data_IF_433265785142
#
_entry.id   IF_433265785142
#
_cell.length_a   1.000
_cell.length_b   1.000
_cell.length_c   1.000
_cell.angle_alpha   90.00
_cell.angle_beta   90.00
_cell.angle_gamma   90.00
#
_symmetry.space_group_name_H-M   'P 1'
#
loop_
_entity.id
_entity.type
_entity.pdbx_description
1 polymer ?
#
# COMPACT_ATOMS: atom_id res chain seq x y z
N UNK A 1 -18.56 -19.69 14.65
CA UNK A 1 -17.63 -19.67 15.60
C UNK A 1 -17.77 -19.74 16.82
N UNK A 2 -18.24 -18.91 17.47
CA UNK A 2 -18.94 -18.41 18.52
C UNK A 2 -19.48 -19.41 19.57
N UNK A 3 -21.32 -19.70 18.51
CA UNK A 3 -21.41 -20.85 19.04
C UNK A 3 -20.88 -21.95 19.30
N UNK A 4 -19.94 -22.35 18.30
CA UNK A 4 -19.37 -23.84 18.75
C UNK A 4 -18.33 -23.83 19.30
N UNK A 5 -17.78 -22.78 20.18
CA UNK A 5 -16.83 -22.50 20.73
C UNK A 5 -16.89 -22.14 22.16
N UNK A 6 -18.64 -21.85 22.30
CA UNK A 6 -19.30 -21.20 23.74
C UNK A 6 -19.01 -22.48 25.00
N UNK A 7 -18.18 -21.76 25.84
CA UNK A 7 -18.12 -22.78 27.58
C UNK A 7 -18.97 -23.83 27.47
N UNK A 8 -20.60 -23.41 27.46
CA UNK A 8 -21.45 -24.63 28.16
C UNK A 8 -21.82 -25.36 26.74
N UNK A 9 -20.97 -25.43 25.13
CA UNK A 9 -21.61 -26.22 23.88
C UNK A 9 -20.01 -27.07 24.23
N UNK A 10 -18.57 -26.67 25.10
CA UNK A 10 -17.36 -27.94 25.47
C UNK A 10 -17.66 -28.81 26.43
N UNK A 11 -18.50 -28.62 27.68
CA UNK A 11 -18.84 -29.90 28.69
C UNK A 11 -18.25 -30.88 28.48
N UNK A 12 -18.34 -31.53 27.61
CA UNK A 12 -18.23 -32.58 27.03
C UNK A 12 -16.40 -33.32 27.03
N UNK A 13 -15.58 -31.99 26.68
CA UNK A 13 -14.47 -31.81 26.26
C UNK A 13 -13.92 -31.62 28.09
N UNK A 14 -14.75 -31.01 28.91
CA UNK A 14 -13.96 -31.22 30.81
C UNK A 14 -14.42 -32.34 31.08
N UNK A 15 -15.31 -32.73 31.01
CA UNK A 15 -15.37 -34.44 31.10
C UNK A 15 -15.07 -35.02 31.12
N UNK A 16 -14.13 -35.37 29.64
CA UNK A 16 -13.28 -36.56 28.88
C UNK A 16 -11.91 -36.61 30.18
N UNK A 17 -11.38 -35.38 31.03
CA UNK A 17 -10.45 -35.22 31.86
C UNK A 17 -10.72 -35.96 33.18
N UNK A 18 -9.61 -36.56 33.50
CA UNK A 18 -9.73 -37.44 34.43
C UNK A 18 -9.50 -37.05 35.82
N UNK A 19 -8.75 -36.21 36.32
CA UNK A 19 -8.20 -35.29 37.20
C UNK A 19 -9.02 -33.91 37.41
N UNK A 20 -9.52 -34.08 38.50
CA UNK A 20 -10.18 -31.91 38.99
C UNK A 20 -9.03 -31.02 38.39
N UNK A 21 -7.40 -31.24 38.96
CA UNK A 21 -6.67 -30.14 38.39
C UNK A 21 -6.99 -30.46 36.86
N UNK A 22 -6.81 -31.22 36.07
CA UNK A 22 -7.24 -31.51 34.76
C UNK A 22 -8.56 -30.57 33.99
N UNK A 23 -9.53 -30.46 34.88
CA UNK A 23 -10.72 -30.58 34.66
C UNK A 23 -10.68 -28.98 34.58
N UNK A 24 -9.73 -28.69 35.60
CA UNK A 24 -10.07 -26.76 35.51
C UNK A 24 -8.95 -26.52 34.82
N UNK A 25 -7.56 -26.89 34.49
CA UNK A 25 -6.60 -26.54 33.32
C UNK A 25 -7.81 -26.23 31.97
N UNK A 26 -8.43 -27.33 32.01
CA UNK A 26 -9.51 -27.33 30.10
C UNK A 26 -10.66 -26.39 30.68
N UNK A 27 -11.15 -26.53 31.42
CA UNK A 27 -11.75 -24.98 31.74
C UNK A 27 -11.07 -23.59 31.45
N UNK A 28 -10.38 -23.39 31.84
CA UNK A 28 -9.17 -22.16 31.75
C UNK A 28 -9.20 -22.17 30.38
N UNK A 29 -8.89 -23.35 30.12
CA UNK A 29 -8.52 -23.20 28.11
C UNK A 29 -9.33 -22.80 27.26
N UNK A 30 -10.70 -23.41 27.71
CA UNK A 30 -11.73 -22.86 26.88
C UNK A 30 -12.31 -21.36 26.95
N UNK A 31 -12.14 -21.19 28.20
CA UNK A 31 -12.77 -19.51 28.55
C UNK A 31 -11.83 -18.78 27.99
N UNK A 32 -10.49 -18.73 27.95
CA UNK A 32 -9.63 -18.17 27.40
C UNK A 32 -9.38 -18.04 25.68
N UNK A 33 -10.23 -19.49 25.44
CA UNK A 33 -10.01 -19.92 24.05
C UNK A 33 -11.36 -18.70 23.88
N UNK A 34 -12.59 -19.15 24.18
CA UNK A 34 -13.34 -18.03 23.88
C UNK A 34 -13.36 -16.53 23.70
N UNK A 35 -12.87 -16.26 24.74
CA UNK A 35 -12.09 -14.73 25.04
C UNK A 35 -11.38 -14.23 24.41
N UNK A 36 -10.58 -14.81 23.29
CA UNK A 36 -9.99 -14.54 22.48
C UNK A 36 -11.02 -14.42 21.22
N UNK A 37 -11.57 -15.42 20.60
CA UNK A 37 -12.66 -14.87 20.01
C UNK A 37 -13.79 -13.84 20.02
N UNK A 38 -14.00 -13.54 21.19
CA UNK A 38 -14.71 -12.12 21.61
C UNK A 38 -13.84 -11.12 21.41
N UNK A 39 -12.75 -10.66 21.84
CA UNK A 39 -11.86 -10.02 21.13
C UNK A 39 -11.42 -9.67 19.94
N UNK A 40 -11.04 -11.12 19.11
CA UNK A 40 -10.92 -11.07 17.77
C UNK A 40 -12.51 -10.21 16.80
N UNK A 41 -13.17 -10.47 17.33
CA UNK A 41 -14.77 -9.71 16.79
C UNK A 41 -14.86 -8.46 17.29
N UNK A 42 -14.56 -8.17 18.40
CA UNK A 42 -14.99 -7.03 18.57
C UNK A 42 -13.71 -5.65 17.62
N UNK A 43 -13.02 -6.40 17.60
CA UNK A 43 -12.05 -5.86 16.58
C UNK A 43 -11.90 -5.96 15.08
N UNK A 44 -12.34 -6.90 14.56
CA UNK A 44 -13.29 -7.06 13.13
C UNK A 44 -13.88 -6.78 12.56
N UNK A 45 -15.42 -6.44 13.62
CA UNK A 45 -16.88 -6.20 13.58
C UNK A 45 -16.60 -4.55 12.81
N UNK A 46 -15.33 -3.65 13.63
CA UNK A 46 -15.39 -1.80 13.84
C UNK A 46 -14.40 -1.94 12.70
N UNK A 47 -15.16 -1.33 11.38
CA UNK A 47 -13.90 -1.07 10.56
C UNK A 47 -12.82 -0.52 10.72
N UNK A 48 -12.93 0.47 11.64
CA UNK A 48 -11.61 1.30 12.09
C UNK A 48 -10.39 0.53 12.83
N UNK A 49 -11.16 -0.29 14.13
CA UNK A 49 -10.11 -0.91 14.40
C UNK A 49 -10.03 -2.43 13.62
N UNK A 50 -10.33 -2.94 12.60
CA UNK A 50 -10.04 -3.77 11.67
C UNK A 50 -8.80 -3.07 10.86
N UNK A 51 -9.05 -1.77 10.89
CA UNK A 51 -8.21 -0.98 9.63
C UNK A 51 -7.11 -0.95 10.37
N UNK A 52 -6.62 -0.73 11.67
CA UNK A 52 -5.61 -0.56 12.46
C UNK A 52 -4.81 -1.89 12.90
N UNK A 53 -5.48 -3.04 12.50
CA UNK A 53 -5.05 -4.37 13.46
C UNK A 53 -4.73 -4.69 11.37
N UNK A 54 -5.24 -4.31 10.52
CA UNK A 54 -4.74 -4.91 9.10
C UNK A 54 -3.72 -4.31 9.05
N UNK A 55 -3.48 -3.02 9.40
CA UNK A 55 -2.10 -2.44 9.20
C UNK A 55 -0.77 -2.49 9.88
N UNK A 56 -1.01 -3.76 10.90
CA UNK A 56 0.28 -3.82 11.93
C UNK A 56 0.53 -5.12 11.55
N UNK A 57 0.18 -5.87 10.19
CA UNK A 57 1.08 -6.94 10.14
C UNK A 57 2.11 -6.58 8.72
N UNK A 58 3.28 -7.27 9.11
CA UNK A 58 4.06 -7.58 8.50
C UNK A 58 4.08 -7.38 6.86
N UNK A 59 4.56 -6.11 6.13
CA UNK A 59 4.38 -5.63 4.87
C UNK A 59 6.04 -5.16 4.70
N UNK A 60 6.13 -5.95 3.29
CA UNK A 60 7.14 -5.84 2.22
C UNK A 60 7.33 -3.87 1.51
N UNK A 61 7.86 -3.28 2.74
CA UNK A 61 7.82 -1.83 2.06
C UNK A 61 8.72 -1.68 0.70
N UNK A 62 9.45 -2.64 0.44
CA UNK A 62 10.58 -2.16 -0.27
C UNK A 62 10.19 -1.44 -1.59
N UNK A 63 10.92 -0.83 -2.36
CA UNK A 63 10.72 0.36 -3.18
C UNK A 63 12.15 0.16 -4.21
N UNK A 64 11.80 -0.84 -5.28
CA UNK A 64 12.52 -1.28 -6.21
C UNK A 64 13.02 0.23 -7.09
N UNK A 65 14.24 0.13 -6.96
CA UNK A 65 15.10 1.35 -7.51
C UNK A 65 15.36 1.22 -9.14
N UNK A 66 15.80 -0.37 -9.58
CA UNK A 66 16.13 -0.84 -10.93
C UNK A 66 15.74 -2.17 -10.75
N UNK A 67 15.51 -2.43 -12.36
CA UNK A 67 15.21 -3.44 -12.99
C UNK A 67 15.66 -3.54 -14.62
N UNK A 68 16.25 -4.71 -14.89
CA UNK A 68 16.04 -4.43 -16.50
C UNK A 68 14.97 -4.57 -16.87
N UNK A 69 15.19 -4.07 -18.76
CA UNK A 69 14.15 -3.82 -18.93
C UNK A 69 12.82 -5.03 -19.21
N UNK A 70 13.46 -6.42 -19.58
CA UNK A 70 12.80 -7.41 -19.20
C UNK A 70 11.93 -7.93 -18.20
N UNK A 71 12.75 -7.65 -17.36
CA UNK A 71 12.39 -7.92 -15.84
C UNK A 71 11.23 -6.55 -15.53
N UNK A 72 10.47 -5.71 -16.04
CA UNK A 72 10.03 -4.65 -15.23
C UNK A 72 8.74 -5.11 -15.12
N UNK A 73 7.61 -6.20 -15.80
CA UNK A 73 6.03 -6.29 -15.08
C UNK A 73 6.70 -7.26 -14.08
N UNK A 74 7.61 -7.86 -14.03
CA UNK A 74 7.88 -8.90 -12.85
C UNK A 74 8.16 -8.99 -11.77
N UNK A 75 8.72 -7.21 -11.79
CA UNK A 75 9.77 -6.51 -10.76
C UNK A 75 8.39 -5.85 -10.02
N UNK A 76 8.03 -4.94 -11.15
CA UNK A 76 7.21 -3.91 -10.41
C UNK A 76 5.65 -4.05 -10.11
N UNK A 77 5.08 -5.39 -10.84
CA UNK A 77 3.39 -5.72 -10.87
C UNK A 77 3.30 -6.49 -9.60
N UNK A 78 3.99 -7.33 -9.01
CA UNK A 78 3.61 -7.26 -7.49
C UNK A 78 3.85 -6.60 -6.69
N UNK A 79 5.25 -5.63 -7.06
CA UNK A 79 4.86 -4.68 -6.01
C UNK A 79 3.84 -3.68 -6.03
N UNK A 80 3.25 -3.20 -7.15
CA UNK A 80 2.12 -2.82 -7.28
C UNK A 80 0.65 -3.47 -6.56
N UNK A 81 0.62 -4.74 -6.80
CA UNK A 81 -0.99 -5.18 -6.40
C UNK A 81 -0.40 -5.43 -4.41
N UNK A 82 1.28 -5.30 -4.07
CA UNK A 82 0.73 -5.41 -2.76
C UNK A 82 0.31 -4.26 -2.01
N UNK A 83 0.88 -3.02 -2.54
CA UNK A 83 0.46 -1.67 -2.00
C UNK A 83 -0.86 -1.27 -2.69
N UNK A 84 -1.08 -2.23 -3.53
CA UNK A 84 -3.04 -1.79 -4.20
C UNK A 84 -3.75 -2.04 -2.89
N UNK A 85 -3.84 -3.14 -1.94
CA UNK A 85 -4.49 -3.60 -0.87
C UNK A 85 -4.39 -2.54 0.25
N UNK A 86 -3.96 -1.81 0.18
CA UNK A 86 -3.99 -0.74 0.63
C UNK A 86 -4.56 0.78 0.17
N UNK A 87 -5.56 0.47 -0.76
CA UNK A 87 -5.69 1.62 -1.50
C UNK A 87 -7.65 1.38 -1.17
N UNK A 88 -7.20 3.18 -1.19
CA UNK A 88 -8.98 3.54 -0.41
C UNK A 88 -9.84 3.35 -1.88
N UNK A 89 -9.56 3.53 -2.99
CA UNK A 89 -10.18 2.96 -4.27
C UNK A 89 -9.92 1.93 -4.99
N UNK A 90 -11.46 1.33 -5.43
CA UNK A 90 -10.99 -0.03 -5.99
C UNK A 90 -12.09 0.30 -7.76
N UNK A 91 -11.77 -0.31 -8.38
CA UNK A 91 -10.78 -1.64 -8.56
C UNK A 91 -9.35 -0.79 -8.76
N UNK A 92 -7.98 -1.45 -8.40
CA UNK A 92 -7.09 -1.15 -8.22
C UNK A 92 -6.54 -1.66 -10.27
N UNK A 93 -6.05 -1.10 -10.92
CA UNK A 93 -5.57 -0.53 -12.63
C UNK A 93 -4.45 -1.53 -12.38
N UNK A 94 -4.52 -2.81 -13.43
CA UNK A 94 -3.43 -3.58 -13.59
C UNK A 94 -2.29 -2.97 -14.48
N UNK A 95 -1.14 -3.20 -13.95
CA UNK A 95 0.17 -2.51 -14.47
C UNK A 95 -0.25 -3.34 -16.26
N UNK A 96 -0.40 -4.12 -16.71
CA UNK A 96 -0.63 -4.47 -17.84
C UNK A 96 0.33 -5.57 -18.16
N UNK A 97 0.77 -5.72 -19.42
CA UNK A 97 2.04 -5.56 -20.11
C UNK A 97 2.83 -4.95 -21.00
N UNK A 98 3.93 -5.56 -21.99
CA UNK A 98 4.67 -4.92 -23.29
C UNK A 98 3.23 -4.29 -24.27
N UNK A 99 2.56 -4.87 -24.18
CA UNK A 99 1.30 -4.33 -25.65
C UNK A 99 -0.05 -3.51 -24.88
N UNK A 100 0.25 -4.04 -23.92
CA UNK A 100 -0.97 -2.71 -23.05
C UNK A 100 -1.33 -0.93 -23.87
N UNK A 101 -2.06 -1.08 -24.11
CA UNK A 101 -2.76 0.64 -25.01
C UNK A 101 -2.07 1.48 -23.65
N UNK A 102 -1.71 2.62 -24.60
CA UNK A 102 -0.61 3.90 -23.77
C UNK A 102 -1.59 4.58 -22.99
N UNK A 103 -3.05 4.85 -23.34
CA UNK A 103 -3.79 4.92 -22.77
C UNK A 103 -4.61 4.83 -21.43
N UNK A 104 -4.52 3.24 -21.25
CA UNK A 104 -4.50 2.69 -20.56
C UNK A 104 -3.29 2.83 -19.43
N UNK A 105 -1.92 2.80 -19.72
CA UNK A 105 -1.08 3.20 -19.21
C UNK A 105 -1.13 4.18 -18.29
N UNK A 106 -1.33 5.82 -19.14
CA UNK A 106 -1.94 6.85 -18.49
C UNK A 106 -2.82 6.43 -17.23
N UNK A 107 -3.86 6.12 -17.61
CA UNK A 107 -4.82 5.58 -16.66
C UNK A 107 -3.99 5.20 -15.48
N UNK A 108 -3.32 4.36 -15.35
CA UNK A 108 -2.53 3.07 -14.62
C UNK A 108 -2.05 4.36 -13.87
N UNK A 109 -1.22 5.18 -14.16
CA UNK A 109 0.29 5.76 -13.64
C UNK A 109 -0.68 7.16 -12.73
N UNK A 110 -1.82 7.77 -13.80
CA UNK A 110 -3.02 8.86 -12.96
C UNK A 110 -3.32 8.28 -11.47
N UNK A 111 -4.03 6.99 -11.92
CA UNK A 111 -4.23 6.29 -10.25
C UNK A 111 -3.57 6.49 -9.46
N UNK A 112 -2.56 5.55 -9.97
CA UNK A 112 -1.46 5.21 -8.49
C UNK A 112 -0.38 6.71 -8.34
N UNK A 113 -0.06 7.89 -9.35
CA UNK A 113 0.02 9.59 -8.76
C UNK A 113 -1.14 9.69 -8.11
N UNK A 114 -2.37 9.73 -7.67
CA UNK A 114 -3.25 10.38 -7.41
C UNK A 114 -3.75 8.74 -5.82
N UNK A 115 -2.65 8.17 -5.82
CA UNK A 115 -2.91 7.02 -4.79
C UNK A 115 -3.71 7.67 -3.32
N UNK A 116 -4.48 6.86 -2.56
CA UNK A 116 -4.99 6.76 -1.28
C UNK A 116 -4.80 6.22 -0.40
N UNK A 117 -3.95 5.86 0.04
CA UNK A 117 -3.93 4.69 1.58
C UNK A 117 -4.82 5.09 2.54
N UNK A 118 -5.64 3.75 2.79
CA UNK A 118 -6.12 3.53 4.19
C UNK A 118 -5.33 3.23 5.44
N UNK A 119 -3.99 2.84 4.68
CA UNK A 119 -3.07 2.19 6.16
C UNK A 119 -2.62 3.37 6.96
N UNK A 120 -2.94 2.63 8.16
CA UNK A 120 -2.71 3.21 9.68
C UNK A 120 -1.13 2.77 10.07
N UNK A 121 -0.94 3.20 11.00
CA UNK A 121 0.71 3.42 11.59
C UNK A 121 0.51 3.47 13.04
N UNK A 122 -0.66 2.41 14.09
CA UNK A 122 -0.44 2.46 15.44
C UNK A 122 0.68 2.40 16.02
N UNK A 123 1.91 1.71 15.62
CA UNK A 123 3.07 1.48 16.34
C UNK A 123 3.58 2.78 16.09
N UNK A 124 3.81 3.41 15.90
CA UNK A 124 4.36 5.17 15.53
C UNK A 124 3.43 5.98 16.81
N UNK A 125 2.58 5.51 17.36
CA UNK A 125 2.21 6.16 18.59
C UNK A 125 3.34 6.16 19.96
N UNK A 126 3.23 7.02 20.16
CA UNK A 126 4.12 7.10 21.47
C UNK A 126 3.41 7.26 22.97
N UNK A 127 2.27 8.18 22.89
CA UNK A 127 2.05 8.17 24.31
C UNK A 127 0.45 7.56 24.36
N UNK A 128 0.26 6.41 25.53
CA UNK A 128 -0.65 5.59 26.12
C UNK A 128 -2.12 6.75 26.29
N UNK A 129 -3.09 7.23 26.05
CA UNK A 129 -4.10 7.67 26.76
C UNK A 129 -4.57 7.55 27.80
N UNK A 130 -4.79 6.03 28.43
CA UNK A 130 -4.96 5.78 29.55
C UNK A 130 -3.92 5.98 30.60
N UNK A 131 -2.63 6.89 30.37
CA UNK A 131 -2.39 7.07 31.36
C UNK A 131 -2.36 8.97 31.93
N UNK A 132 -2.79 9.62 31.04
CA UNK A 132 -3.34 10.67 31.06
C UNK A 132 -4.17 11.30 32.48
N UNK A 133 -3.63 11.58 33.38
CA UNK A 133 -3.99 12.36 34.52
C UNK A 133 -4.78 13.49 34.84
N UNK A 134 -5.03 13.77 33.68
CA UNK A 134 -6.23 15.12 33.21
C UNK A 134 -6.88 15.29 32.14
N UNK A 135 -7.92 15.94 31.96
CA UNK A 135 -8.10 15.73 29.86
C UNK A 135 -7.56 16.47 29.41
N UNK A 136 -7.13 18.08 29.75
CA UNK A 136 -5.85 18.54 29.48
C UNK A 136 -4.86 17.83 28.73
N UNK A 137 -4.61 17.19 29.76
CA UNK A 137 -3.01 15.89 29.50
C UNK A 137 -3.48 15.08 28.70
N UNK A 138 -4.69 14.38 28.23
CA UNK A 138 -4.96 13.57 27.45
C UNK A 138 -4.86 13.97 26.07
N UNK A 139 -5.98 15.52 26.27
CA UNK A 139 -6.12 16.49 24.80
C UNK A 139 -4.21 16.39 24.05
N UNK A 140 -3.32 16.86 25.30
CA UNK A 140 -1.94 16.89 24.73
C UNK A 140 -1.38 15.85 24.31
N UNK A 141 -1.30 14.43 24.68
CA UNK A 141 -1.28 13.10 23.93
C UNK A 141 -2.19 12.89 22.80
N UNK A 142 -3.30 13.31 22.76
CA UNK A 142 -3.95 13.11 21.07
C UNK A 142 -3.04 14.34 20.19
N UNK A 143 -2.41 15.09 20.79
CA UNK A 143 -2.08 15.61 19.78
C UNK A 143 -0.22 15.58 19.37
N UNK A 144 -0.18 14.89 20.13
CA UNK A 144 1.28 14.27 19.90
C UNK A 144 1.04 13.19 18.84
N UNK A 145 0.41 11.93 19.42
CA UNK A 145 -0.02 11.02 18.54
C UNK A 145 -0.31 11.55 17.51
N UNK A 146 -1.11 12.33 17.19
CA UNK A 146 -1.94 12.93 15.86
C UNK A 146 -0.37 13.93 14.40
N UNK A 147 0.69 13.69 15.05
CA UNK A 147 0.98 14.78 15.04
C UNK A 147 2.15 13.18 14.29
N UNK A 148 2.90 12.44 15.32
CA UNK A 148 3.30 11.25 14.83
C UNK A 148 2.66 10.71 13.55
N UNK A 149 1.51 10.21 13.67
CA UNK A 149 0.64 9.33 12.83
C UNK A 149 0.59 10.62 11.59
N UNK A 150 0.45 11.51 11.26
CA UNK A 150 0.45 12.60 10.21
C UNK A 150 1.98 12.09 9.08
N UNK A 151 3.39 12.57 10.28
CA UNK A 151 4.54 12.09 9.63
C UNK A 151 4.48 10.76 8.88
N UNK A 152 4.41 9.82 9.81
CA UNK A 152 4.49 8.41 9.82
C UNK A 152 3.51 7.95 8.01
N UNK A 153 2.22 8.63 7.83
CA UNK A 153 1.36 9.01 6.60
C UNK A 153 2.39 9.80 5.35
N UNK A 154 2.95 10.61 6.16
CA UNK A 154 3.81 11.33 4.76
C UNK A 154 4.73 10.38 4.19
N UNK A 155 5.74 9.75 5.08
CA UNK A 155 6.74 8.87 4.74
C UNK A 155 6.26 7.35 3.92
N UNK A 156 4.70 7.28 4.34
CA UNK A 156 4.32 6.54 3.16
C UNK A 156 3.94 6.66 2.17
N UNK A 157 3.27 7.98 1.73
CA UNK A 157 2.93 8.73 0.84
C UNK A 157 4.25 9.06 -0.45
N UNK A 158 5.52 9.56 0.56
CA UNK A 158 6.52 9.78 -0.31
C UNK A 158 6.89 8.15 -0.57
N UNK A 159 7.13 7.16 0.01
CA UNK A 159 7.83 5.50 -0.40
C UNK A 159 6.94 5.15 -1.33
N UNK A 160 5.34 5.84 -1.43
CA UNK A 160 4.49 5.18 -2.78
C UNK A 160 4.78 5.99 -3.64
N UNK A 161 5.52 7.38 -3.89
CA UNK A 161 5.67 7.95 -4.87
C UNK A 161 6.55 7.86 -5.57
N UNK A 162 7.82 7.19 -4.83
CA UNK A 162 8.94 6.76 -4.95
C UNK A 162 9.32 5.46 -5.88
N UNK A 163 8.26 4.86 -5.85
CA UNK A 163 7.75 3.62 -5.78
C UNK A 163 7.55 3.37 -7.27
N UNK A 164 6.28 4.66 -7.63
CA UNK A 164 5.77 5.04 -9.16
C UNK A 164 6.90 5.92 -9.95
N UNK A 165 7.40 6.79 -9.41
CA UNK A 165 8.56 7.68 -10.33
C UNK A 165 9.62 6.66 -10.85
N UNK A 166 10.07 5.54 -9.63
CA UNK A 166 11.24 4.42 -10.51
C UNK A 166 10.39 3.49 -11.40
N UNK A 167 8.91 3.48 -11.48
CA UNK A 167 8.36 2.17 -12.39
C UNK A 167 8.61 3.20 -13.67
N UNK A 168 7.95 4.84 -13.21
CA UNK A 168 7.57 4.93 -14.69
C UNK A 168 8.60 5.67 -15.36
N UNK A 169 9.96 5.49 -15.01
CA UNK A 169 11.20 6.25 -15.23
C UNK A 169 11.86 4.61 -15.87
N UNK A 170 11.36 3.58 -15.42
CA UNK A 170 11.86 1.91 -16.08
C UNK A 170 10.75 1.49 -16.85
N UNK A 171 9.70 1.86 -16.91
CA UNK A 171 8.73 1.21 -18.10
C UNK A 171 8.72 1.36 -19.24
N UNK A 172 9.34 0.01 -19.99
CA UNK A 172 9.44 0.15 -21.48
C UNK A 172 8.36 0.76 -22.65
N UNK A 173 7.70 0.95 -21.48
CA UNK A 173 6.08 1.75 -22.87
C UNK A 173 6.48 3.07 -23.02
N UNK A 174 7.03 3.26 -21.66
CA UNK A 174 7.30 5.13 -21.41
C UNK A 174 8.39 5.25 -21.99
N UNK A 175 9.51 4.69 -22.04
CA UNK A 175 10.50 4.89 -22.48
C UNK A 175 10.40 4.95 -24.51
N UNK A 176 9.82 4.00 -24.71
CA UNK A 176 9.60 4.12 -26.63
C UNK A 176 8.76 5.30 -26.67
N UNK A 177 8.03 5.45 -26.18
CA UNK A 177 6.83 7.29 -26.30
C UNK A 177 8.11 8.08 -26.07
N UNK A 178 8.85 8.28 -25.14
CA UNK A 178 9.75 9.36 -24.85
C UNK A 178 10.30 9.42 -26.42
N UNK A 179 10.85 8.21 -26.88
CA UNK A 179 12.11 7.84 -27.73
C UNK A 179 11.48 8.52 -28.99
N UNK A 180 10.13 8.17 -29.29
CA UNK A 180 9.61 8.69 -30.29
C UNK A 180 8.74 9.99 -30.70
N UNK A 181 8.69 10.81 -29.19
CA UNK A 181 8.49 12.28 -29.14
C UNK A 181 9.83 13.16 -29.20
N UNK A 182 10.96 12.68 -29.10
CA UNK A 182 12.43 13.02 -29.78
C UNK A 182 12.51 12.71 -30.70
N UNK A 183 12.83 11.83 -31.19
CA UNK A 183 12.71 11.66 -32.84
C UNK A 183 11.49 12.58 -33.83
N UNK A 184 10.60 12.40 -33.53
CA UNK A 184 9.42 13.33 -34.09
C UNK A 184 9.65 14.78 -33.72
N UNK A 185 10.52 15.16 -32.76
CA UNK A 185 10.42 16.64 -32.50
C UNK A 185 11.59 17.13 -33.48
N UNK A 186 12.99 15.91 -33.56
CA UNK A 186 14.13 15.96 -34.36
C UNK A 186 13.95 16.30 -35.71
N UNK A 187 12.64 15.76 -36.24
CA UNK A 187 12.50 15.76 -37.60
C UNK A 187 11.47 16.99 -38.21
N UNK A 188 10.86 17.64 -37.25
CA UNK A 188 10.50 18.54 -37.23
C UNK A 188 11.69 19.54 -37.19
N UNK A 189 11.98 19.61 -36.60
CA UNK A 189 13.39 21.10 -36.50
C UNK A 189 14.42 20.38 -37.85
N UNK A 190 14.53 19.90 -38.09
CA UNK A 190 15.50 19.20 -39.43
C UNK A 190 14.22 19.76 -40.78
N UNK A 191 12.94 19.70 -40.79
CA UNK A 191 12.53 19.67 -41.98
C UNK A 191 12.28 21.73 -41.47
N UNK A 192 12.33 22.15 -40.36
CA UNK A 192 12.14 23.47 -40.15
C UNK A 192 13.76 24.27 -40.96
N UNK A 193 14.97 23.64 -40.60
CA UNK A 193 16.03 23.98 -40.84
C UNK A 193 16.22 24.10 -42.36
N UNK A 194 16.10 22.88 -42.80
CA UNK A 194 16.09 22.17 -44.20
C UNK A 194 15.00 23.41 -45.43
N UNK A 195 14.40 24.08 -44.59
CA UNK A 195 12.98 24.88 -45.37
C UNK A 195 13.66 26.39 -45.09
N UNK A 196 14.14 26.65 -44.19
CA UNK A 196 15.12 28.06 -44.16
C UNK A 196 16.42 28.18 -44.37
N UNK A 197 16.95 26.83 -45.24
CA UNK A 197 18.46 26.96 -45.42
C UNK A 197 18.62 27.75 -46.71
N UNK A 198 19.42 28.60 -46.61
CA UNK A 198 19.62 29.84 -47.44
C UNK A 198 20.70 29.52 -48.71
N UNK A 199 19.85 29.49 -49.35
CA UNK A 199 20.61 28.67 -51.24
C UNK A 199 21.85 29.46 -51.56
N UNK A 200 22.77 28.78 -50.94
CA UNK A 200 24.41 29.20 -51.09
C UNK A 200 24.79 28.95 -52.79
N UNK A 201 23.59 29.07 -53.72
CA UNK A 201 24.12 28.79 -54.96
C UNK A 201 23.88 29.37 -56.07
N UNK A 202 24.33 31.07 -55.51
CA UNK A 202 24.53 32.15 -56.29
C UNK A 202 25.27 33.04 -56.42
N UNK A 203 26.44 32.87 -55.60
CA UNK A 203 27.99 33.41 -55.89
C UNK A 203 28.86 32.88 -56.58
N UNK A 204 28.24 32.15 -57.53
CA UNK A 204 29.99 31.93 -58.75
C UNK A 204 29.51 32.44 -60.20
N UNK A 205 29.71 33.49 -60.39
CA UNK A 205 29.55 34.38 -61.64
C UNK A 205 30.79 34.97 -61.56
#
# INVERSE_FOLDING_TARGET
>A
MALKHHPDKQDALILAETTEAAKQAKKDEIESHFKAIQEAYEVLIDPTKRRIYDSTYEFDDDVRTDCAPQDFFKVFGPAFMRNGSWSVAQPIPSLGDDTTPVEEVDKFYNFWYNFKSWREFPDDDEYDLQQGESREHKRWMERQNAKLQEKAKKAEYARVRTLVDNAYKKDPRIQRRKEEEKAEKQRRKEVKYLANRPNLLLCLF
#
